data_IF_445686438512
#
_entry.id   IF_445686438512
#
_cell.length_a   1.000
_cell.length_b   1.000
_cell.length_c   1.000
_cell.angle_alpha   90.00
_cell.angle_beta   90.00
_cell.angle_gamma   90.00
#
_symmetry.space_group_name_H-M   'P 1'
#
loop_
_entity.id
_entity.type
_entity.pdbx_description
1 polymer ?
#
# COMPACT_ATOMS: atom_id res chain seq x y z
N UNK A 1 9.61 11.17 4.25
CA UNK A 1 10.84 10.31 4.58
C UNK A 1 11.55 9.90 3.53
N UNK A 2 10.95 9.53 2.65
CA UNK A 2 11.53 8.46 1.27
C UNK A 2 11.15 9.26 0.10
N UNK A 3 10.18 10.73 0.01
CA UNK A 3 9.88 10.59 -1.63
C UNK A 3 8.84 9.83 -1.95
N UNK A 4 8.06 8.65 -1.13
CA UNK A 4 7.02 7.48 -1.14
C UNK A 4 7.78 6.33 -2.30
N UNK A 5 9.15 6.24 -2.23
CA UNK A 5 9.82 5.41 -3.02
C UNK A 5 9.99 4.23 -2.22
N UNK A 6 9.09 3.53 -1.41
CA UNK A 6 9.28 2.67 -0.89
C UNK A 6 8.72 1.09 -2.48
N UNK A 7 9.28 0.33 -2.10
CA UNK A 7 8.70 -0.51 -3.43
C UNK A 7 8.20 -1.92 -2.74
N UNK A 8 7.25 -2.63 -3.74
CA UNK A 8 6.52 -3.67 -3.50
C UNK A 8 7.01 -4.48 -2.95
N UNK A 9 8.37 -5.28 -3.15
CA UNK A 9 9.37 -5.96 -2.97
C UNK A 9 9.36 -5.96 -1.64
N UNK A 10 9.91 -4.51 -1.23
CA UNK A 10 10.15 -4.55 0.43
C UNK A 10 8.88 -4.86 0.86
N UNK A 11 7.74 -4.10 0.89
CA UNK A 11 6.51 -4.62 1.91
C UNK A 11 6.08 -5.80 1.91
N UNK A 12 6.21 -7.01 0.68
CA UNK A 12 5.93 -8.37 0.53
C UNK A 12 6.89 -9.02 1.87
N UNK A 13 8.28 -8.52 1.69
CA UNK A 13 9.12 -9.08 2.08
C UNK A 13 8.50 -9.29 3.65
N UNK A 14 7.87 -8.08 4.31
CA UNK A 14 7.53 -8.55 5.51
C UNK A 14 5.83 -8.32 6.18
N UNK A 15 5.65 -8.58 4.56
CA UNK A 15 3.81 -8.58 5.16
C UNK A 15 3.40 -9.76 5.75
N UNK A 16 4.09 -10.98 5.89
CA UNK A 16 3.27 -12.00 6.64
C UNK A 16 4.05 -11.37 8.21
N UNK A 17 4.88 -11.27 8.67
CA UNK A 17 5.65 -11.00 10.13
C UNK A 17 4.11 -9.86 10.45
N UNK A 18 4.02 -9.03 9.68
CA UNK A 18 2.93 -7.72 10.06
C UNK A 18 1.20 -7.75 10.32
N UNK A 19 1.02 -8.88 9.70
CA UNK A 19 -0.01 -9.74 9.54
C UNK A 19 -0.12 -10.59 10.91
N UNK A 20 0.73 -11.39 11.53
CA UNK A 20 0.86 -12.02 13.09
C UNK A 20 1.16 -10.97 14.29
N UNK A 21 2.36 -9.87 13.88
CA UNK A 21 2.67 -9.17 14.78
C UNK A 21 1.08 -7.77 14.91
N UNK A 22 1.07 -7.75 13.61
CA UNK A 22 -0.11 -6.13 13.74
C UNK A 22 -1.59 -6.84 14.07
N UNK A 23 -1.58 -8.03 14.18
CA UNK A 23 -2.82 -8.33 14.01
C UNK A 23 -4.41 -7.95 14.76
N UNK A 24 -3.87 -6.88 16.13
CA UNK A 24 -4.38 -6.33 16.85
C UNK A 24 -4.86 -5.04 16.47
N UNK A 25 -4.16 -4.47 15.07
CA UNK A 25 -4.13 -3.04 14.28
C UNK A 25 -6.10 -3.01 14.27
N UNK A 26 -6.17 -1.49 13.92
CA UNK A 26 -7.47 -1.40 13.56
C UNK A 26 -7.32 -1.42 12.27
N UNK A 27 -6.22 -0.69 11.30
CA UNK A 27 -6.13 -1.15 10.25
C UNK A 27 -4.88 -0.53 9.61
N UNK A 28 -4.36 -0.74 8.66
CA UNK A 28 -3.12 -0.84 7.89
C UNK A 28 -2.94 0.16 6.82
N UNK A 29 -2.42 1.58 7.12
CA UNK A 29 -2.53 2.62 6.19
C UNK A 29 -1.42 2.15 4.73
N UNK A 30 -1.72 1.95 3.75
CA UNK A 30 -1.05 1.06 2.62
C UNK A 30 -0.95 1.60 0.91
N UNK A 31 -2.39 2.62 1.48
CA UNK A 31 -2.97 2.93 0.17
C UNK A 31 -2.95 3.94 -0.57
N UNK A 32 -3.23 4.58 -1.82
CA UNK A 32 -3.78 6.01 -1.98
C UNK A 32 -2.68 6.90 -1.82
N UNK A 33 -3.13 8.03 -1.62
CA UNK A 33 -2.18 9.62 -1.68
C UNK A 33 -1.09 10.03 -2.91
N UNK A 34 0.14 9.78 -2.45
CA UNK A 34 1.35 9.77 -3.67
C UNK A 34 1.47 8.64 -4.10
N UNK A 35 1.43 7.58 -3.56
CA UNK A 35 1.49 5.89 -3.74
C UNK A 35 1.06 5.34 -4.98
N UNK A 36 0.16 5.74 -5.70
CA UNK A 36 -0.55 5.18 -6.80
C UNK A 36 0.05 6.11 -7.97
N UNK A 37 0.67 7.32 -7.76
CA UNK A 37 1.04 7.67 -9.32
C UNK A 37 2.69 7.24 -9.08
N UNK A 38 3.01 7.52 -7.68
CA UNK A 38 4.61 6.96 -7.93
C UNK A 38 5.17 5.81 -8.06
N UNK A 39 4.18 4.48 -7.63
CA UNK A 39 4.52 3.28 -8.19
C UNK A 39 4.48 2.96 -9.66
N UNK A 40 3.67 3.85 -10.93
CA UNK A 40 3.64 3.58 -12.18
C UNK A 40 4.83 4.57 -12.42
N UNK A 41 4.81 5.62 -12.07
CA UNK A 41 5.45 6.71 -12.62
C UNK A 41 7.16 6.58 -11.96
N UNK A 42 7.38 6.37 -11.34
CA UNK A 42 9.27 6.20 -10.51
C UNK A 42 9.48 4.79 -10.41
N UNK A 43 9.00 3.95 -10.08
CA UNK A 43 8.71 2.28 -9.22
C UNK A 43 8.64 1.41 -10.17
N UNK A 44 7.92 1.73 -11.71
CA UNK A 44 7.58 0.78 -12.75
C UNK A 44 6.89 -0.38 -12.21
N UNK A 45 5.90 -0.25 -11.54
CA UNK A 45 5.03 -0.78 -10.98
C UNK A 45 4.22 -0.65 -10.78
N UNK A 46 2.90 -1.74 -10.52
CA UNK A 46 1.64 -1.55 -10.79
C UNK A 46 1.27 -1.81 -9.19
N UNK A 47 0.91 -0.43 -8.63
CA UNK A 47 0.01 -0.76 -7.19
C UNK A 47 -0.81 -1.62 -6.97
N UNK A 48 -1.79 -2.04 -7.87
CA UNK A 48 -2.64 -2.84 -7.96
C UNK A 48 -2.12 -4.30 -7.77
N UNK A 49 -1.57 -4.46 -8.11
CA UNK A 49 -0.43 -5.67 -7.99
C UNK A 49 -0.17 -6.13 -6.44
N UNK A 50 0.48 -4.67 -6.14
CA UNK A 50 1.07 -4.53 -4.88
C UNK A 50 -0.32 -4.90 -3.66
N UNK A 51 -1.21 -4.25 -4.36
CA UNK A 51 -2.40 -4.61 -2.85
C UNK A 51 -2.62 -5.97 -3.14
N UNK A 52 -2.73 -6.41 -4.16
CA UNK A 52 -3.71 -8.14 -4.55
C UNK A 52 -2.50 -8.95 -3.56
N UNK A 53 -1.20 -8.46 -3.36
CA UNK A 53 0.19 -9.46 -3.03
C UNK A 53 -0.10 -9.39 -1.44
N UNK A 54 -0.05 -8.11 -1.41
CA UNK A 54 0.35 -7.80 0.10
C UNK A 54 -1.54 -8.23 0.53
N UNK A 55 -2.62 -8.20 0.42
CA UNK A 55 -4.02 -8.34 0.44
C UNK A 55 -3.93 -10.08 0.72
N UNK A 56 -3.25 -10.92 -0.10
CA UNK A 56 -2.91 -12.91 -0.03
C UNK A 56 -1.68 -12.73 1.36
N UNK A 57 -0.88 -11.79 1.62
CA UNK A 57 0.07 -12.29 2.98
C UNK A 57 -0.98 -11.59 4.15
N UNK A 58 -1.95 -10.69 4.06
CA UNK A 58 -2.20 -9.86 5.68
C UNK A 58 -3.38 -10.05 5.24
N UNK A 59 -4.12 -11.15 5.46
CA UNK A 59 -5.78 -11.53 5.59
C UNK A 59 -6.27 -11.26 6.23
N UNK A 60 -5.98 -10.84 7.47
CA UNK A 60 -6.84 -10.55 8.71
C UNK A 60 -7.02 -8.74 9.31
N UNK A 61 -5.91 -8.30 8.96
CA UNK A 61 -5.83 -6.53 8.90
C UNK A 61 -6.71 -5.99 7.75
N UNK A 62 -7.37 -5.28 8.40
CA UNK A 62 -7.86 -3.92 7.26
C UNK A 62 -6.94 -2.97 7.06
N UNK A 63 -7.19 -2.83 5.56
CA UNK A 63 -6.40 -2.33 4.32
C UNK A 63 -6.87 -0.50 4.77
N UNK A 64 -6.03 0.68 4.91
CA UNK A 64 -7.07 1.95 4.87
C UNK A 64 -6.11 2.43 3.55
N UNK A 65 -6.55 3.33 3.02
CA UNK A 65 -5.90 3.98 1.86
C UNK A 65 -6.67 5.74 1.98
N UNK A 66 -6.10 6.45 1.67
CA UNK A 66 -5.99 7.99 1.31
C UNK A 66 -6.44 8.34 0.09
N UNK A 67 -7.85 8.71 0.28
CA UNK A 67 -8.37 9.16 -0.94
C UNK A 67 -8.35 10.94 -0.91
N UNK A 68 -8.43 11.67 -1.75
CA UNK A 68 -8.97 12.88 -2.13
C UNK A 68 -10.39 12.76 -2.72
N UNK A 69 -11.45 13.37 -1.97
CA UNK A 69 -12.82 13.22 -2.54
C UNK A 69 -13.25 13.42 -3.94
N UNK A 70 -12.78 14.70 -4.39
CA UNK A 70 -13.28 14.58 -5.80
C UNK A 70 -12.63 13.87 -6.80
N UNK A 71 -10.50 13.94 -6.52
CA UNK A 71 -10.04 13.44 -7.64
C UNK A 71 -9.49 11.95 -7.43
N UNK A 72 -9.95 11.29 -5.97
CA UNK A 72 -9.34 9.97 -6.18
C UNK A 72 -8.04 9.99 -5.27
N UNK A 73 -7.15 9.39 -6.19
CA UNK A 73 -5.79 9.26 -6.01
C UNK A 73 -4.93 10.57 -7.23
N UNK A 74 -5.86 11.02 -7.83
CA UNK A 74 -5.34 11.67 -9.24
C UNK A 74 -5.44 13.35 -8.75
N UNK A 75 -4.56 13.97 -9.82
CA UNK A 75 -4.62 15.66 -9.34
C UNK A 75 -5.20 16.47 -10.58
N UNK A 76 -6.33 15.64 -11.08
CA UNK A 76 -7.05 16.60 -12.04
C UNK A 76 -8.69 16.35 -11.57
#
# INVERSE_FOLDING_TARGET
>A
LMATRMRSIDMIKIAKSQSVLGKDLFSMEMWGGATFDVAYRFLKESPWTRLEELRKSIPNVLFQMLIRGANAVGYK
#
